data_IF_692501988841
#
_entry.id   IF_692501988841
#
_cell.length_a   1.000
_cell.length_b   1.000
_cell.length_c   1.000
_cell.angle_alpha   90.00
_cell.angle_beta   90.00
_cell.angle_gamma   90.00
#
_symmetry.space_group_name_H-M   'P 1'
#
loop_
_entity.id
_entity.type
_entity.pdbx_description
1 polymer ?
#
# COMPACT_ATOMS: atom_id res chain seq x y z
N UNK A 1 -20.08 -43.96 2.44
CA UNK A 1 -19.90 -43.07 2.64
C UNK A 1 -19.02 -42.13 2.45
N UNK A 2 -19.07 -41.27 1.92
CA UNK A 2 -17.60 -40.29 1.56
C UNK A 2 -18.81 -39.15 0.60
N UNK A 3 -19.37 -38.61 0.44
CA UNK A 3 -19.36 -37.49 0.07
C UNK A 3 -19.96 -35.79 0.74
N UNK A 4 -19.19 -36.06 2.40
CA UNK A 4 -19.81 -34.55 3.00
C UNK A 4 -18.69 -33.32 3.07
N UNK A 5 -17.45 -34.08 2.66
CA UNK A 5 -16.16 -33.37 2.82
C UNK A 5 -15.94 -32.30 1.77
N UNK A 6 -16.71 -32.11 0.40
CA UNK A 6 -16.43 -31.71 -0.57
C UNK A 6 -17.29 -30.25 -0.63
N UNK A 7 -18.04 -29.65 0.42
CA UNK A 7 -19.19 -28.83 0.44
C UNK A 7 -19.00 -27.50 1.49
N UNK A 8 -17.61 -28.15 2.42
CA UNK A 8 -17.73 -27.26 3.12
C UNK A 8 -16.26 -26.73 2.79
N UNK A 9 -15.63 -27.01 2.26
CA UNK A 9 -14.18 -26.17 1.70
C UNK A 9 -14.34 -25.05 0.40
N UNK A 10 -15.51 -25.15 -0.03
CA UNK A 10 -16.31 -24.38 -1.14
C UNK A 10 -16.71 -23.41 -1.07
N UNK A 11 -16.98 -23.04 0.77
CA UNK A 11 -17.86 -21.65 1.20
C UNK A 11 -16.63 -20.62 1.64
N UNK A 12 -15.59 -20.47 1.57
CA UNK A 12 -14.05 -19.58 2.11
C UNK A 12 -13.33 -19.01 1.09
N UNK A 13 -14.22 -19.30 0.00
CA UNK A 13 -13.39 -18.27 -1.51
C UNK A 13 -13.27 -17.22 -1.58
N UNK A 14 -12.43 -16.29 -1.36
CA UNK A 14 -13.24 -14.57 -1.55
C UNK A 14 -13.74 -14.69 -3.08
N UNK A 15 -14.30 -13.54 -3.29
CA UNK A 15 -15.28 -13.58 -4.41
C UNK A 15 -14.41 -12.45 -5.37
N UNK A 16 -14.03 -11.68 -6.30
CA UNK A 16 -13.67 -10.81 -6.79
C UNK A 16 -14.29 -9.71 -6.70
N UNK A 17 -13.62 -8.65 -6.86
CA UNK A 17 -14.37 -7.36 -7.15
C UNK A 17 -13.91 -6.15 -8.04
N UNK A 18 -14.68 -5.71 -8.87
CA UNK A 18 -14.72 -5.24 -10.09
C UNK A 18 -15.37 -3.88 -9.45
N UNK A 19 -14.40 -2.79 -10.11
CA UNK A 19 -14.63 -1.31 -10.12
C UNK A 19 -14.58 -1.01 -11.85
N UNK A 20 -15.84 -0.80 -12.04
CA UNK A 20 -15.90 -0.79 -13.46
C UNK A 20 -15.86 0.81 -13.92
N UNK A 21 -15.57 1.90 -14.53
CA UNK A 21 -15.96 2.89 -14.11
C UNK A 21 -16.07 3.98 -13.32
N UNK A 22 -15.77 3.74 -12.20
CA UNK A 22 -16.40 4.21 -10.73
C UNK A 22 -15.96 5.61 -10.72
N UNK A 23 -16.97 6.69 -10.88
CA UNK A 23 -16.69 8.12 -10.71
C UNK A 23 -17.45 8.73 -9.93
N UNK A 24 -17.32 9.46 -8.87
CA UNK A 24 -18.06 10.06 -7.56
C UNK A 24 -17.55 11.43 -7.66
N UNK A 25 -18.28 12.80 -7.08
CA UNK A 25 -18.85 14.04 -7.32
C UNK A 25 -19.18 14.77 -6.16
N UNK A 26 -18.91 15.47 -5.61
CA UNK A 26 -19.24 15.89 -4.31
C UNK A 26 -19.83 17.40 -4.64
N UNK A 27 -21.11 18.08 -5.37
CA UNK A 27 -20.91 18.87 -5.69
C UNK A 27 -20.79 19.36 -6.81
N UNK A 28 -19.75 19.93 -7.34
CA UNK A 28 -18.99 19.82 -8.44
C UNK A 28 -17.60 19.52 -8.53
N UNK A 29 -17.10 19.29 -7.47
CA UNK A 29 -15.87 18.72 -6.64
C UNK A 29 -15.67 16.90 -7.48
N UNK A 30 -14.91 17.32 -8.21
CA UNK A 30 -14.33 15.18 -8.51
C UNK A 30 -13.48 14.94 -7.28
N UNK A 31 -13.93 14.03 -6.65
CA UNK A 31 -13.60 12.52 -5.69
C UNK A 31 -12.81 11.45 -6.48
N UNK A 32 -13.83 11.24 -7.36
CA UNK A 32 -12.79 9.60 -7.65
C UNK A 32 -13.47 9.45 -9.44
N UNK A 33 -12.51 9.53 -10.23
CA UNK A 33 -12.47 9.94 -12.08
C UNK A 33 -12.20 8.39 -12.59
N UNK A 34 -13.21 8.03 -12.87
CA UNK A 34 -13.26 6.62 -13.74
C UNK A 34 -12.01 5.80 -13.83
N UNK A 35 -12.31 5.00 -11.96
CA UNK A 35 -12.00 4.15 -11.67
C UNK A 35 -11.91 2.59 -12.14
N UNK A 36 -10.81 2.27 -12.78
CA UNK A 36 -11.48 0.59 -13.08
C UNK A 36 -10.37 0.10 -12.33
N UNK A 37 -10.84 -1.22 -11.71
CA UNK A 37 -9.50 -2.14 -10.69
C UNK A 37 -10.68 -3.51 -10.78
N UNK A 38 -9.89 -4.37 -11.17
CA UNK A 38 -10.40 -5.79 -11.34
C UNK A 38 -9.46 -7.12 -9.85
N UNK A 39 -10.32 -6.83 -8.74
CA UNK A 39 -9.18 -7.74 -7.76
C UNK A 39 -10.21 -9.23 -7.85
N UNK A 40 -8.98 -10.05 -7.62
CA UNK A 40 -9.27 -11.30 -7.88
C UNK A 40 -10.13 -12.32 -6.48
N UNK A 41 -10.71 -13.11 -5.91
CA UNK A 41 -11.05 -13.60 -5.06
C UNK A 41 -9.83 -14.11 -4.23
N UNK A 42 -10.04 -14.10 -3.27
CA UNK A 42 -8.60 -13.91 -1.80
C UNK A 42 -7.42 -13.55 -2.20
N UNK A 43 -7.57 -12.09 -2.70
CA UNK A 43 -6.05 -11.08 -3.06
C UNK A 43 -6.57 -9.89 -2.24
N UNK A 44 -5.77 -9.30 -1.49
CA UNK A 44 -4.87 -8.04 -0.71
C UNK A 44 -4.60 -7.24 -1.47
N UNK A 45 -5.47 -6.74 -1.65
CA UNK A 45 -5.29 -4.81 -2.81
C UNK A 45 -5.39 -3.68 -1.73
N UNK A 46 -4.09 -3.34 -1.79
CA UNK A 46 -4.30 -2.01 -1.30
C UNK A 46 -4.52 -0.39 -2.27
N UNK A 47 -5.34 0.26 -1.77
CA UNK A 47 -5.55 1.68 -2.38
C UNK A 47 -4.25 2.62 -1.50
N UNK A 48 -3.45 2.95 -2.15
CA UNK A 48 -2.02 3.82 -1.91
C UNK A 48 -2.22 5.00 -2.68
N UNK A 49 -1.78 6.62 -1.76
CA UNK A 49 -2.14 7.57 -2.15
C UNK A 49 -2.09 8.64 -1.08
N UNK A 50 -1.94 9.98 -1.60
CA UNK A 50 -1.96 11.19 -0.42
C UNK A 50 -3.34 11.43 -0.22
N UNK A 51 -3.32 11.92 1.39
CA UNK A 51 -4.51 12.47 1.47
C UNK A 51 -5.35 13.27 0.78
N UNK A 52 -6.69 12.76 0.26
CA UNK A 52 -7.97 13.29 -0.43
C UNK A 52 -7.89 12.71 -2.00
N UNK A 53 -6.94 12.22 -2.24
CA UNK A 53 -6.97 11.28 -3.84
C UNK A 53 -8.50 10.55 -3.76
N UNK A 54 -9.30 10.35 -3.02
CA UNK A 54 -10.11 9.56 -3.48
C UNK A 54 -9.93 8.02 -2.63
N UNK A 55 -9.36 7.23 -2.11
CA UNK A 55 -9.35 5.99 -1.33
C UNK A 55 -10.33 5.71 -0.50
N UNK A 56 -10.77 6.82 0.61
CA UNK A 56 -11.34 6.42 1.44
C UNK A 56 -13.01 6.50 0.79
N UNK A 57 -13.08 7.42 -0.20
CA UNK A 57 -14.83 7.50 -1.19
C UNK A 57 -14.67 6.17 -1.96
N UNK A 58 -13.69 5.50 -2.55
CA UNK A 58 -13.77 4.22 -3.05
C UNK A 58 -14.01 3.23 -2.29
N UNK A 59 -13.61 2.93 -1.03
CA UNK A 59 -13.67 2.29 0.19
C UNK A 59 -15.41 2.24 0.55
N UNK A 60 -15.93 3.55 0.50
CA UNK A 60 -17.17 3.67 1.21
C UNK A 60 -18.20 3.72 -0.04
N UNK A 61 -18.05 3.33 -1.49
CA UNK A 61 -18.62 2.81 -2.29
C UNK A 61 -18.99 1.52 -2.28
N UNK A 62 -17.93 0.84 -2.20
CA UNK A 62 -17.90 -0.67 -2.20
C UNK A 62 -18.33 -1.22 -0.91
N UNK A 63 -18.66 -0.29 0.60
CA UNK A 63 -19.37 0.02 1.51
C UNK A 63 -20.97 -0.37 1.27
N UNK A 64 -20.92 0.76 0.33
CA UNK A 64 -22.23 0.76 0.16
C UNK A 64 -22.56 2.37 1.19
N UNK A 65 -21.79 3.22 1.88
CA UNK A 65 -22.61 4.23 2.31
C UNK A 65 -22.66 5.32 1.82
N UNK A 66 -21.78 5.01 0.12
CA UNK A 66 -21.96 6.03 -0.76
C UNK A 66 -22.12 5.41 -1.98
N UNK A 67 -23.21 6.27 -2.91
CA UNK A 67 -23.56 5.62 -4.28
C UNK A 67 -22.61 6.68 -5.09
N UNK A 68 -22.09 5.65 -5.49
CA UNK A 68 -21.14 6.17 -6.95
C UNK A 68 -21.94 7.32 -7.83
N UNK A 69 -21.99 8.58 -8.27
CA UNK A 69 -22.17 8.82 -9.72
C UNK A 69 -22.28 8.08 -10.99
N UNK A 70 -21.13 7.21 -11.37
CA UNK A 70 -21.24 7.02 -12.47
C UNK A 70 -20.35 5.32 -12.73
N UNK A 71 -20.59 4.48 -13.61
CA UNK A 71 -19.87 3.08 -13.03
C UNK A 71 -20.46 2.11 -12.15
N UNK A 72 -20.04 0.95 -12.06
CA UNK A 72 -20.64 -0.44 -11.21
C UNK A 72 -19.58 -0.54 -10.34
N UNK A 73 -20.07 -1.36 -9.36
CA UNK A 73 -19.38 -2.32 -7.96
C UNK A 73 -19.97 -3.79 -8.48
N UNK A 74 -19.12 -4.40 -8.93
CA UNK A 74 -19.42 -5.91 -9.13
C UNK A 74 -18.36 -6.76 -8.09
N UNK A 75 -19.35 -7.87 -7.57
CA UNK A 75 -18.93 -8.43 -6.28
C UNK A 75 -18.78 -10.08 -6.70
N UNK A 76 -18.14 -10.79 -6.96
CA UNK A 76 -18.51 -12.12 -7.68
C UNK A 76 -19.07 -11.73 -9.13
N UNK A 77 -20.36 -12.41 -9.37
CA UNK A 77 -21.24 -12.11 -10.08
C UNK A 77 -22.17 -11.21 -10.08
N UNK A 78 -22.23 -10.99 -9.02
CA UNK A 78 -23.71 -9.52 -8.73
C UNK A 78 -22.92 -8.18 -8.97
N UNK A 79 -23.82 -7.17 -9.31
CA UNK A 79 -23.65 -5.67 -8.84
C UNK A 79 -24.53 -5.26 -8.08
N UNK A 80 -23.91 -4.99 -7.36
CA UNK A 80 -23.80 -4.39 -5.70
C UNK A 80 -24.41 -3.17 -5.59
N UNK A 81 -24.72 -2.71 -6.66
CA UNK A 81 -25.08 -0.74 -6.33
C UNK A 81 -25.96 -0.51 -6.63
N UNK A 82 -27.24 -1.10 -6.38
CA UNK A 82 -28.38 -1.21 -5.67
C UNK A 82 -28.75 -1.48 -4.18
N UNK A 83 -27.73 -2.33 -3.54
CA UNK A 83 -28.03 -2.77 -2.49
C UNK A 83 -27.22 -1.91 -1.15
N UNK A 84 -27.98 -1.42 0.13
CA UNK A 84 -27.54 -0.97 1.25
C UNK A 84 -26.71 -2.02 2.22
N UNK A 85 -25.88 -1.21 2.91
CA UNK A 85 -24.42 -1.69 3.28
C UNK A 85 -24.84 -3.41 4.10
N UNK A 86 -25.97 -2.94 4.53
CA UNK A 86 -26.48 -4.02 5.60
C UNK A 86 -26.62 -5.29 4.78
N UNK A 87 -27.17 -5.52 3.40
CA UNK A 87 -27.12 -6.87 2.33
C UNK A 87 -25.86 -6.72 1.09
N UNK A 88 -24.76 -6.10 1.58
CA UNK A 88 -23.24 -6.05 1.23
C UNK A 88 -22.96 -7.23 1.59
N UNK A 89 -22.40 -8.46 1.08
CA UNK A 89 -21.43 -9.26 2.32
C UNK A 89 -20.24 -8.75 1.98
N UNK A 90 -19.87 -8.07 2.83
CA UNK A 90 -18.98 -6.79 3.14
C UNK A 90 -18.82 -7.23 5.11
N UNK A 91 -17.63 -7.40 5.20
CA UNK A 91 -16.79 -6.75 6.15
C UNK A 91 -15.80 -6.00 6.49
N UNK A 92 -15.88 -4.86 7.75
CA UNK A 92 -15.54 -3.41 7.90
C UNK A 92 -14.64 -3.16 8.58
N UNK A 93 -13.56 -2.97 8.84
CA UNK A 93 -12.58 -2.63 9.84
C UNK A 93 -12.48 -1.11 10.01
N UNK A 94 -13.00 -0.05 11.10
CA UNK A 94 -12.89 1.19 10.92
C UNK A 94 -11.03 1.61 11.12
N UNK A 95 -10.73 3.01 11.51
CA UNK A 95 -9.52 3.55 11.74
C UNK A 95 -9.53 3.33 13.09
N UNK A 96 -10.74 3.40 13.80
CA UNK A 96 -10.86 3.73 14.87
C UNK A 96 -11.70 2.30 15.53
N UNK A 97 -11.40 1.38 15.01
CA UNK A 97 -11.99 -0.23 15.55
C UNK A 97 -13.44 -0.24 15.74
N UNK A 98 -14.48 1.18 15.69
CA UNK A 98 -15.56 0.97 16.08
C UNK A 98 -16.24 0.05 16.63
N UNK A 99 -15.26 -0.80 18.20
CA UNK A 99 -16.17 -1.42 19.30
C UNK A 99 -16.82 -0.84 20.29
N UNK A 100 -18.14 -1.88 20.24
CA UNK A 100 -18.92 -1.44 21.22
C UNK A 100 -18.32 -1.68 22.43
N UNK A 101 -18.21 -0.47 23.38
CA UNK A 101 -17.90 -0.16 24.81
C UNK A 101 -18.65 -0.59 25.44
N UNK A 102 -20.05 -1.00 25.50
CA UNK A 102 -21.00 -1.55 26.61
C UNK A 102 -21.02 -2.97 25.84
N UNK A 103 -20.20 -3.90 24.94
CA UNK A 103 -20.35 -5.08 24.62
C UNK A 103 -18.66 -5.90 25.29
N UNK A 104 -19.03 -6.77 25.69
CA UNK A 104 -18.05 -8.04 25.71
C UNK A 104 -17.30 -7.73 24.48
N UNK A 105 -15.83 -8.24 24.92
CA UNK A 105 -15.06 -8.94 23.42
C UNK A 105 -16.11 -9.07 22.65
N UNK A 106 -16.71 -10.75 23.16
CA UNK A 106 -17.30 -12.09 22.69
C UNK A 106 -18.16 -11.54 21.92
N UNK A 107 -19.27 -10.79 22.69
CA UNK A 107 -20.19 -9.95 22.34
C UNK A 107 -20.16 -9.24 21.33
N UNK A 108 -19.33 -8.20 21.38
CA UNK A 108 -18.76 -7.20 19.77
C UNK A 108 -18.42 -8.46 18.69
N UNK A 109 -17.59 -10.03 18.75
CA UNK A 109 -17.54 -10.34 17.76
C UNK A 109 -18.63 -11.04 17.14
N UNK A 110 -19.59 -11.48 18.23
CA UNK A 110 -20.76 -12.42 17.49
C UNK A 110 -21.93 -11.05 17.09
N UNK A 111 -21.67 -9.97 17.60
CA UNK A 111 -22.65 -8.65 17.13
C UNK A 111 -23.67 -9.44 15.64
N UNK A 112 -22.52 -9.17 14.83
CA UNK A 112 -23.18 -9.35 13.53
C UNK A 112 -24.11 -10.52 13.04
N UNK A 113 -23.96 -11.55 13.75
CA UNK A 113 -24.33 -12.84 14.05
C UNK A 113 -26.07 -12.82 14.21
N UNK A 114 -25.70 -11.95 15.66
CA UNK A 114 -26.98 -11.89 16.50
C UNK A 114 -27.94 -10.53 15.61
N UNK A 115 -27.84 -9.74 15.49
CA UNK A 115 -28.29 -9.43 13.82
C UNK A 115 -28.53 -9.64 12.79
N UNK A 116 -28.59 -10.91 12.82
CA UNK A 116 -28.68 -11.51 11.29
C UNK A 116 -29.65 -13.12 12.30
N UNK A 117 -30.24 -12.65 13.50
CA UNK A 117 -30.73 -13.70 14.11
C UNK A 117 -30.06 -15.13 14.18
N UNK A 118 -28.74 -14.79 14.18
CA UNK A 118 -28.22 -16.75 14.47
C UNK A 118 -28.44 -16.89 16.05
N UNK A 119 -28.81 -18.47 16.04
CA UNK A 119 -29.07 -18.83 17.38
C UNK A 119 -27.72 -18.68 18.37
N UNK A 120 -27.83 -18.55 19.41
CA UNK A 120 -26.89 -18.24 20.66
C UNK A 120 -25.95 -19.11 20.71
N UNK A 121 -26.05 -20.58 20.49
CA UNK A 121 -25.55 -21.50 20.68
C UNK A 121 -24.38 -21.52 19.11
N UNK A 122 -24.41 -20.86 17.99
CA UNK A 122 -23.91 -20.23 16.79
C UNK A 122 -22.83 -19.32 17.30
N UNK A 123 -23.45 -17.86 17.67
CA UNK A 123 -23.06 -16.52 18.13
C UNK A 123 -21.91 -17.14 19.17
N UNK A 124 -21.94 -18.15 20.13
CA UNK A 124 -20.75 -18.31 21.31
C UNK A 124 -19.81 -19.50 20.53
N UNK A 125 -20.14 -19.72 19.53
CA UNK A 125 -19.18 -20.87 19.25
C UNK A 125 -17.86 -20.31 18.13
N UNK A 126 -19.01 -19.51 17.25
CA UNK A 126 -18.19 -18.71 16.29
C UNK A 126 -16.91 -17.44 16.80
N UNK A 127 -17.83 -17.02 17.92
CA UNK A 127 -17.05 -15.87 18.58
C UNK A 127 -16.12 -16.48 19.33
N UNK A 128 -15.43 -17.43 19.63
CA UNK A 128 -14.44 -18.61 20.44
C UNK A 128 -13.71 -18.88 19.37
N UNK A 129 -14.46 -19.58 18.22
CA UNK A 129 -13.20 -20.10 17.39
C UNK A 129 -12.44 -18.65 16.70
N UNK A 130 -13.42 -17.40 16.24
CA UNK A 130 -12.40 -16.42 15.93
C UNK A 130 -11.45 -15.91 16.94
N UNK A 131 -12.27 -15.43 18.32
CA UNK A 131 -11.12 -15.01 19.31
C UNK A 131 -9.69 -15.51 19.79
N UNK A 132 -9.84 -17.22 19.23
CA UNK A 132 -9.10 -18.63 19.52
C UNK A 132 -7.94 -18.34 18.24
N UNK A 133 -8.35 -17.62 17.21
CA UNK A 133 -8.00 -17.49 15.72
C UNK A 133 -6.90 -16.46 15.68
N UNK A 134 -7.63 -15.40 16.53
CA UNK A 134 -6.68 -14.05 16.41
C UNK A 134 -5.88 -13.82 17.93
N UNK A 135 -5.85 -15.39 18.74
CA UNK A 135 -5.33 -15.08 20.10
C UNK A 135 -5.83 -14.30 21.13
N UNK A 136 -6.65 -13.87 21.31
CA UNK A 136 -7.73 -13.51 22.20
C UNK A 136 -8.30 -14.40 23.30
N UNK A 137 -8.52 -15.70 23.19
CA UNK A 137 -9.43 -16.87 23.11
C UNK A 137 -10.06 -16.51 25.03
N UNK A 138 -8.70 -15.71 25.74
CA UNK A 138 -8.52 -15.86 27.63
C UNK A 138 -9.57 -14.12 27.59
N UNK A 139 -9.69 -13.71 26.40
CA UNK A 139 -10.45 -12.09 26.72
C UNK A 139 -11.88 -11.74 26.53
N UNK A 140 -12.44 -12.71 25.61
CA UNK A 140 -14.11 -12.99 25.26
C UNK A 140 -14.62 -12.30 26.58
N UNK A 141 -14.50 -11.89 28.14
CA UNK A 141 -15.81 -11.51 28.85
C UNK A 141 -14.98 -9.87 29.37
N UNK A 142 -13.47 -9.74 28.14
CA UNK A 142 -13.42 -8.01 28.87
C UNK A 142 -14.37 -7.47 28.42
N UNK A 143 -14.09 -6.05 28.55
CA UNK A 143 -14.52 -4.83 27.68
C UNK A 143 -14.05 -4.40 26.85
N UNK A 144 -13.84 -3.63 25.64
CA UNK A 144 -12.63 -2.97 24.86
C UNK A 144 -11.55 -2.22 25.32
N UNK A 145 -11.93 -1.92 26.67
CA UNK A 145 -11.02 -0.23 27.86
C UNK A 145 -10.19 -1.33 28.18
N UNK A 146 -10.47 -2.55 28.35
CA UNK A 146 -9.41 -3.42 28.95
C UNK A 146 -8.42 -3.90 28.21
N UNK A 147 -8.22 -3.84 26.86
CA UNK A 147 -7.65 -4.02 25.56
C UNK A 147 -6.89 -2.93 25.27
N UNK A 148 -5.43 -3.47 24.88
CA UNK A 148 -4.80 -2.70 24.26
C UNK A 148 -5.13 -2.44 22.66
N UNK A 149 -4.73 -1.57 22.44
CA UNK A 149 -5.01 -0.76 20.63
C UNK A 149 -4.96 -1.82 19.38
N UNK A 150 -3.77 -3.01 19.94
CA UNK A 150 -3.38 -3.98 18.93
C UNK A 150 -4.66 -5.80 19.21
N UNK A 151 -4.84 -5.42 20.65
CA UNK A 151 -5.99 -6.45 20.99
C UNK A 151 -7.39 -5.75 20.18
N UNK A 152 -7.96 -4.38 20.59
CA UNK A 152 -8.97 -4.12 20.12
C UNK A 152 -9.04 -4.39 18.63
N UNK A 153 -7.96 -3.81 18.15
CA UNK A 153 -7.47 -3.84 16.17
C UNK A 153 -8.37 -6.15 15.80
N UNK A 154 -7.43 -6.51 16.65
CA UNK A 154 -7.54 -8.03 16.70
C UNK A 154 -9.21 -8.43 17.03
N UNK A 155 -9.89 -8.11 17.77
CA UNK A 155 -11.41 -8.11 18.10
C UNK A 155 -12.10 -7.12 16.82
N UNK A 156 -11.79 -6.09 16.45
CA UNK A 156 -12.46 -5.82 15.37
C UNK A 156 -12.19 -6.78 13.81
N UNK A 157 -11.16 -6.99 13.66
CA UNK A 157 -11.16 -7.91 12.55
C UNK A 157 -11.88 -9.52 12.98
N UNK A 158 -12.24 -10.37 14.24
CA UNK A 158 -12.53 -10.91 14.19
C UNK A 158 -13.80 -10.99 14.04
N UNK A 159 -14.61 -9.69 14.44
CA UNK A 159 -16.40 -8.94 14.36
C UNK A 159 -16.56 -8.86 12.93
N UNK A 160 -15.63 -8.89 12.30
CA UNK A 160 -15.56 -8.24 10.29
C UNK A 160 -15.54 -9.70 9.98
N UNK A 161 -15.14 -10.64 10.60
CA UNK A 161 -15.19 -12.13 9.71
C UNK A 161 -15.75 -12.81 10.23
N UNK A 162 -16.68 -12.64 11.77
CA UNK A 162 -17.29 -13.40 12.27
C UNK A 162 -19.12 -13.63 10.87
N UNK A 163 -19.04 -12.54 10.06
CA UNK A 163 -20.37 -12.63 9.27
C UNK A 163 -19.86 -13.37 7.69
N UNK A 164 -18.88 -14.04 7.71
CA UNK A 164 -18.53 -14.41 6.86
C UNK A 164 -18.26 -13.61 5.27
N UNK A 165 -17.56 -12.60 5.80
CA UNK A 165 -17.64 -11.57 4.47
C UNK A 165 -17.38 -12.29 2.96
N UNK A 166 -17.82 -11.71 1.74
CA UNK A 166 -17.22 -11.92 0.59
C UNK A 166 -15.96 -11.49 0.12
N UNK A 167 -15.98 -10.03 1.09
CA UNK A 167 -14.98 -8.94 0.75
C UNK A 167 -15.06 -8.30 2.40
N UNK A 168 -13.72 -8.10 2.54
CA UNK A 168 -13.25 -7.07 3.88
C UNK A 168 -12.60 -5.81 3.78
N UNK A 169 -12.73 -5.25 3.89
CA UNK A 169 -12.11 -3.11 3.57
C UNK A 169 -11.93 -3.10 4.86
N UNK A 170 -11.28 -2.43 4.74
CA UNK A 170 -9.82 -1.72 6.08
C UNK A 170 -9.59 -1.06 5.15
N UNK A 171 -10.07 -0.10 6.75
CA UNK A 171 -9.68 1.73 6.48
C UNK A 171 -8.85 2.03 6.90
N UNK A 172 -7.79 2.07 7.01
CA UNK A 172 -6.35 2.51 7.48
C UNK A 172 -6.50 1.78 9.12
N UNK A 173 -6.12 0.22 9.16
CA UNK A 173 -6.21 -0.23 10.33
C UNK A 173 -4.83 -0.07 11.09
N UNK A 174 -3.87 0.35 10.67
CA UNK A 174 -2.61 0.72 11.77
C UNK A 174 -2.55 2.22 12.08
N UNK A 175 -3.01 2.87 11.77
CA UNK A 175 -2.54 4.63 11.70
C UNK A 175 -2.63 4.24 13.66
N UNK A 176 -3.01 4.02 14.58
CA UNK A 176 -3.19 4.38 15.52
C UNK A 176 -2.42 3.21 16.72
N UNK A 177 -1.38 2.45 15.75
CA UNK A 177 -0.14 1.48 16.49
C UNK A 177 0.83 2.31 16.67
N UNK A 178 1.63 2.24 17.28
CA UNK A 178 2.99 2.55 17.17
C UNK A 178 3.83 1.45 16.44
N UNK A 179 5.11 1.77 16.20
CA UNK A 179 6.06 1.04 14.93
C UNK A 179 6.38 -0.22 15.14
N UNK A 180 6.97 -0.63 16.22
CA UNK A 180 6.91 -1.99 16.63
C UNK A 180 5.44 -2.68 16.70
N UNK A 181 4.34 -2.79 16.72
CA UNK A 181 2.93 -3.13 17.15
C UNK A 181 2.49 -3.09 15.71
N UNK A 182 2.77 -1.86 15.02
CA UNK A 182 2.14 -1.85 13.50
C UNK A 182 2.98 -3.16 12.56
N UNK A 183 4.08 -3.41 13.09
CA UNK A 183 4.69 -4.91 12.23
C UNK A 183 4.05 -5.99 12.41
N UNK A 184 4.09 -6.34 13.56
CA UNK A 184 3.21 -7.04 14.48
C UNK A 184 2.02 -7.46 13.95
N UNK A 185 1.05 -6.59 14.07
CA UNK A 185 -0.31 -6.38 13.39
C UNK A 185 -0.31 -6.75 11.91
N UNK A 186 0.38 -6.24 10.97
CA UNK A 186 0.42 -5.85 9.63
C UNK A 186 0.62 -7.91 9.08
N UNK A 187 2.03 -8.26 9.92
CA UNK A 187 1.93 -9.92 9.55
C UNK A 187 0.72 -10.83 10.14
N UNK A 188 0.17 -10.07 11.35
CA UNK A 188 -0.85 -11.15 11.69
C UNK A 188 -2.14 -11.22 10.76
N UNK A 189 -2.77 -10.14 10.13
CA UNK A 189 -3.42 -9.53 9.92
C UNK A 189 -3.16 -10.29 7.94
N UNK A 190 -2.33 -9.92 7.71
CA UNK A 190 -1.55 -10.91 6.18
C UNK A 190 -1.60 -12.23 6.72
N UNK A 191 -1.77 -13.28 7.71
CA UNK A 191 -2.13 -14.10 7.93
C UNK A 191 -3.27 -14.62 7.91
N UNK A 192 -3.85 -14.01 8.89
CA UNK A 192 -5.00 -14.26 8.85
C UNK A 192 -6.10 -14.17 7.58
N UNK A 193 -6.11 -13.02 6.83
CA UNK A 193 -6.75 -13.07 5.27
C UNK A 193 -6.23 -13.92 4.84
N UNK A 194 -5.19 -14.67 4.91
CA UNK A 194 -4.60 -16.20 3.88
C UNK A 194 -5.36 -16.94 4.45
N UNK A 195 -5.48 -17.02 5.52
CA UNK A 195 -6.83 -18.51 6.45
C UNK A 195 -8.09 -18.17 6.22
N UNK A 196 -8.22 -17.32 6.13
CA UNK A 196 -10.10 -16.98 5.34
C UNK A 196 -9.85 -16.98 4.10
N UNK A 197 -8.78 -16.65 3.74
CA UNK A 197 -9.27 -16.82 1.68
C UNK A 197 -10.19 -15.78 1.56
N UNK A 198 -10.21 -14.24 2.07
CA UNK A 198 -11.00 -13.74 1.62
C UNK A 198 -10.84 -12.35 1.04
N UNK A 199 -11.11 -11.87 0.00
CA UNK A 199 -10.86 -10.39 -0.94
C UNK A 199 -10.73 -9.32 0.02
N UNK A 200 -9.48 -9.03 -0.07
CA UNK A 200 -9.24 -7.60 0.89
C UNK A 200 -9.01 -6.08 0.15
N UNK A 201 -9.77 -5.62 0.71
CA UNK A 201 -9.32 -3.88 0.33
C UNK A 201 -8.70 -3.10 1.50
N UNK A 202 -7.41 -2.78 1.68
CA UNK A 202 -6.98 -2.12 2.46
C UNK A 202 -6.43 -0.80 1.92
N UNK A 203 -7.39 0.37 2.75
CA UNK A 203 -6.67 1.89 2.69
C UNK A 203 -5.62 2.05 3.51
N UNK A 204 -4.35 2.60 2.89
CA UNK A 204 -3.45 3.14 3.24
C UNK A 204 -2.67 4.56 3.10
N UNK A 205 -2.09 5.20 3.89
CA UNK A 205 -1.49 6.23 3.20
C UNK A 205 0.00 5.93 3.26
N UNK A 206 0.59 4.60 4.21
CA UNK A 206 1.62 4.17 4.55
C UNK A 206 2.18 3.34 3.47
N UNK A 207 3.43 3.43 2.93
CA UNK A 207 3.74 3.22 1.66
C UNK A 207 4.16 1.53 2.15
N UNK A 208 4.93 1.60 3.29
CA UNK A 208 5.40 0.22 4.07
C UNK A 208 4.32 -0.77 4.11
N UNK A 209 3.21 -0.29 4.94
CA UNK A 209 2.32 -1.33 4.79
C UNK A 209 1.81 -1.42 3.48
N UNK A 210 1.98 -0.79 2.23
CA UNK A 210 1.19 -1.23 1.03
C UNK A 210 1.89 -2.04 0.32
N UNK A 211 3.07 -2.04 0.33
CA UNK A 211 4.33 -2.66 -0.36
C UNK A 211 4.39 -4.14 0.41
N UNK A 212 4.21 -4.26 1.70
CA UNK A 212 4.45 -5.47 2.56
C UNK A 212 3.55 -6.51 2.38
N UNK A 213 2.34 -5.69 2.40
CA UNK A 213 1.07 -6.64 2.77
C UNK A 213 0.38 -7.44 1.53
N UNK A 214 0.16 -6.16 0.17
CA UNK A 214 -0.78 -6.50 -1.08
C UNK A 214 0.01 -7.28 -2.04
N UNK A 215 -1.03 -7.89 -2.64
CA UNK A 215 -0.62 -8.86 -3.30
C UNK A 215 -0.43 -7.59 -4.99
N UNK A 216 -1.39 -6.65 -4.88
CA UNK A 216 -1.18 -5.09 -5.89
C UNK A 216 -1.77 -4.02 -5.13
N UNK A 217 -1.10 -3.08 -5.56
CA UNK A 217 -1.00 -1.71 -5.18
C UNK A 217 -1.88 -1.15 -6.27
N UNK A 218 -2.99 -0.60 -5.79
CA UNK A 218 -3.45 0.85 -6.75
C UNK A 218 -3.00 2.08 -6.00
N UNK A 219 -1.66 2.75 -7.03
CA UNK A 219 -1.56 3.93 -6.65
C UNK A 219 -2.15 5.15 -7.50
N UNK A 220 -3.21 5.88 -6.37
CA UNK A 220 -4.21 7.17 -6.69
C UNK A 220 -3.83 8.19 -6.44
N UNK A 221 -4.26 9.49 -7.20
CA UNK A 221 -3.76 10.70 -7.25
C UNK A 221 -4.77 10.98 -7.53
N UNK A 222 -4.91 12.71 -7.21
CA UNK A 222 -6.54 13.39 -7.42
C UNK A 222 -7.27 12.27 -8.50
N UNK A 223 -7.61 11.82 -7.45
CA UNK A 223 -9.18 11.14 -7.85
C UNK A 223 -8.82 10.10 -8.97
N UNK A 224 -7.91 9.32 -9.70
CA UNK A 224 -7.20 8.84 -11.05
C UNK A 224 -6.53 7.63 -10.44
N UNK A 225 -6.41 6.88 -10.96
CA UNK A 225 -5.49 5.41 -11.08
C UNK A 225 -4.24 5.54 -11.66
N UNK A 226 -3.52 5.93 -11.43
CA UNK A 226 -1.89 5.97 -11.64
C UNK A 226 -1.24 4.86 -12.13
N UNK A 227 -1.23 3.35 -11.04
CA UNK A 227 -0.37 2.27 -11.76
C UNK A 227 -1.51 1.07 -10.94
N UNK A 228 -1.69 0.11 -11.39
CA UNK A 228 -2.23 -0.98 -10.69
C UNK A 228 -1.46 -2.08 -10.53
N UNK A 229 -0.19 -2.70 -9.99
CA UNK A 229 0.60 -3.52 -9.91
C UNK A 229 1.06 -4.30 -8.61
N UNK A 230 1.82 -5.22 -9.18
CA UNK A 230 2.72 -6.07 -7.77
C UNK A 230 3.45 -4.57 -7.28
N UNK A 231 3.41 -4.67 -5.27
CA UNK A 231 3.96 -3.97 -5.09
C UNK A 231 5.53 -3.41 -5.85
N UNK A 232 6.25 -4.96 -6.08
CA UNK A 232 7.58 -4.69 -6.39
C UNK A 232 7.51 -4.52 -8.09
N UNK A 233 6.82 -4.34 -8.59
CA UNK A 233 6.57 -3.55 -9.98
C UNK A 233 6.03 -2.15 -9.85
N UNK A 234 5.59 -1.68 -8.52
CA UNK A 234 5.07 -0.48 -8.45
C UNK A 234 6.42 0.69 -7.96
N UNK A 235 7.19 -0.34 -6.95
CA UNK A 235 8.41 0.34 -6.63
C UNK A 235 9.39 0.24 -7.61
N UNK A 236 10.06 -0.90 -8.57
CA UNK A 236 11.18 -0.98 -9.14
C UNK A 236 10.86 -0.19 -10.58
N UNK A 237 9.71 -0.33 -11.36
CA UNK A 237 9.28 -0.21 -12.51
C UNK A 237 8.04 0.97 -12.63
N UNK A 238 7.90 2.13 -12.03
CA UNK A 238 6.87 2.94 -11.82
C UNK A 238 6.50 3.23 -13.37
N UNK A 239 5.22 3.79 -13.73
CA UNK A 239 4.51 3.97 -14.94
C UNK A 239 4.86 5.25 -15.07
N UNK A 240 4.44 6.45 -13.67
CA UNK A 240 4.82 7.86 -13.55
C UNK A 240 5.76 8.42 -13.27
N UNK A 241 6.05 9.92 -13.05
CA UNK A 241 7.15 10.49 -12.02
C UNK A 241 6.86 10.50 -10.91
N UNK A 242 5.03 10.77 -10.88
CA UNK A 242 4.80 11.09 -9.44
C UNK A 242 4.65 9.54 -8.39
N UNK A 243 4.02 8.39 -9.71
CA UNK A 243 4.43 6.93 -8.74
C UNK A 243 5.70 6.67 -8.03
N UNK A 244 6.95 7.00 -8.89
CA UNK A 244 8.43 7.12 -8.38
C UNK A 244 8.72 7.88 -7.36
N UNK A 245 8.36 9.07 -7.12
CA UNK A 245 8.62 10.18 -6.40
C UNK A 245 7.74 9.76 -5.17
N UNK A 246 6.11 9.05 -5.04
CA UNK A 246 5.65 9.48 -3.78
C UNK A 246 5.46 7.74 -3.31
N UNK A 247 6.02 6.58 -4.11
CA UNK A 247 5.90 5.62 -3.55
C UNK A 247 7.09 5.06 -3.30
N UNK A 248 8.35 5.73 -1.90
CA UNK A 248 9.70 5.57 -1.68
C UNK A 248 10.29 6.42 -1.74
N UNK A 249 11.47 6.95 -1.22
CA UNK A 249 12.10 8.15 -2.28
C UNK A 249 12.83 8.10 -3.31
N UNK A 250 12.91 8.98 -3.89
CA UNK A 250 14.22 9.69 -4.85
C UNK A 250 14.35 10.46 -5.03
N UNK A 251 15.60 10.50 -5.74
CA UNK A 251 16.48 12.13 -5.81
C UNK A 251 16.22 12.08 -7.24
N UNK A 252 14.95 13.32 -7.79
CA UNK A 252 14.65 14.00 -8.88
C UNK A 252 16.26 14.52 -9.51
N UNK A 253 16.65 14.18 -10.97
CA UNK A 253 17.31 14.85 -11.71
C UNK A 253 17.38 15.46 -12.64
N UNK A 254 17.42 17.08 -13.18
CA UNK A 254 17.11 17.36 -14.24
C UNK A 254 18.37 16.70 -15.37
N UNK A 255 18.07 16.84 -16.65
CA UNK A 255 18.77 16.37 -18.13
C UNK A 255 18.44 16.36 -19.05
N UNK A 256 19.62 15.53 -20.05
CA UNK A 256 19.09 15.79 -21.43
C UNK A 256 18.56 14.27 -21.58
N UNK A 257 18.16 13.33 -22.21
CA UNK A 257 17.71 12.07 -22.80
C UNK A 257 18.71 12.34 -24.32
N UNK A 258 20.35 11.68 -24.49
CA UNK A 258 20.81 11.41 -25.45
C UNK A 258 20.90 10.86 -26.72
N UNK A 259 20.28 9.82 -25.99
CA UNK A 259 20.11 8.42 -26.96
C UNK A 259 19.70 6.98 -26.53
N UNK A 260 19.39 6.40 -27.28
CA UNK A 260 18.89 4.93 -26.72
C UNK A 260 20.08 4.02 -27.47
N UNK A 261 20.82 3.15 -26.84
CA UNK A 261 21.27 2.34 -27.57
C UNK A 261 21.08 0.44 -27.11
N UNK A 262 21.66 -0.50 -27.39
CA UNK A 262 21.40 -1.71 -26.44
C UNK A 262 21.67 -1.75 -25.27
N UNK A 263 22.21 -1.07 -24.95
CA UNK A 263 22.36 -0.98 -23.26
C UNK A 263 21.34 -0.20 -22.87
N UNK A 264 20.73 0.62 -23.13
CA UNK A 264 19.66 1.38 -22.62
C UNK A 264 19.35 2.82 -22.72
N UNK A 265 18.68 3.80 -22.39
CA UNK A 265 18.55 5.17 -22.30
C UNK A 265 20.10 5.80 -22.08
N UNK A 266 20.68 6.60 -22.58
CA UNK A 266 21.70 7.56 -22.04
C UNK A 266 21.57 8.89 -21.76
N UNK A 267 21.62 9.08 -20.41
CA UNK A 267 20.91 10.56 -19.76
C UNK A 267 22.44 11.49 -19.40
N UNK A 268 22.40 12.85 -20.06
CA UNK A 268 23.71 13.76 -19.62
C UNK A 268 22.69 14.04 -18.58
N UNK A 269 23.39 14.58 -17.51
CA UNK A 269 22.75 15.36 -16.29
C UNK A 269 23.43 16.66 -16.25
N UNK A 270 22.40 17.65 -16.01
CA UNK A 270 22.66 19.38 -15.47
C UNK A 270 23.83 19.37 -14.66
N UNK A 271 23.75 18.48 -13.74
CA UNK A 271 24.58 18.30 -12.87
C UNK A 271 26.26 17.98 -13.57
N UNK A 272 26.38 17.62 -14.47
CA UNK A 272 27.48 16.95 -15.01
C UNK A 272 27.61 15.36 -14.83
N UNK A 273 28.00 14.25 -15.63
CA UNK A 273 28.14 13.24 -16.31
C UNK A 273 26.82 12.69 -16.68
N UNK A 274 27.00 11.33 -16.96
CA UNK A 274 26.29 10.53 -17.56
C UNK A 274 25.55 9.50 -17.06
N UNK A 275 24.11 8.62 -17.24
CA UNK A 275 23.44 7.63 -16.38
C UNK A 275 23.24 6.92 -17.24
N UNK A 276 23.35 5.75 -16.98
CA UNK A 276 22.15 4.60 -18.02
C UNK A 276 21.31 4.54 -17.20
N UNK A 277 20.07 4.91 -17.91
CA UNK A 277 18.62 4.54 -17.33
C UNK A 277 18.08 3.25 -17.98
N UNK A 278 17.03 2.80 -17.08
CA UNK A 278 16.19 1.62 -17.59
C UNK A 278 15.41 2.28 -18.76
N UNK A 279 15.04 0.75 -19.80
CA UNK A 279 14.03 1.20 -20.30
C UNK A 279 12.97 2.30 -20.05
N UNK A 280 12.45 3.41 -21.19
CA UNK A 280 11.43 4.11 -20.70
C UNK A 280 10.06 3.69 -20.45
N UNK A 281 9.46 3.59 -19.80
CA UNK A 281 8.13 3.80 -19.91
C UNK A 281 6.93 3.93 -20.34
N UNK A 282 7.34 5.41 -21.67
CA UNK A 282 6.81 5.86 -22.55
C UNK A 282 7.96 6.64 -23.68
N UNK A 283 7.64 5.97 -25.17
CA UNK A 283 8.71 6.84 -25.99
C UNK A 283 9.37 8.13 -25.82
N UNK A 284 10.33 8.55 -25.54
CA UNK A 284 11.26 10.20 -25.04
C UNK A 284 12.15 10.45 -26.66
N UNK A 285 11.66 11.11 -27.38
CA UNK A 285 12.83 11.75 -28.39
C UNK A 285 14.06 12.20 -28.19
N UNK A 286 15.32 11.43 -28.41
CA UNK A 286 17.02 12.39 -28.23
C UNK A 286 16.39 13.64 -28.29
N UNK A 287 17.53 14.59 -27.46
CA UNK A 287 17.65 15.61 -27.13
C UNK A 287 16.34 16.36 -26.20
N UNK A 288 15.41 15.43 -25.43
CA UNK A 288 14.38 15.78 -24.61
C UNK A 288 14.73 16.02 -23.70
N UNK A 289 14.36 17.36 -22.61
CA UNK A 289 14.67 17.06 -21.02
C UNK A 289 14.01 16.29 -20.26
N UNK A 290 14.77 15.23 -19.70
CA UNK A 290 13.68 14.39 -18.60
C UNK A 290 14.33 14.85 -17.27
N UNK A 291 13.56 14.57 -16.15
CA UNK A 291 13.80 13.93 -14.75
C UNK A 291 14.04 12.90 -14.85
N UNK A 292 15.77 12.52 -14.22
CA UNK A 292 16.44 11.36 -13.94
C UNK A 292 15.88 10.77 -12.78
N UNK A 293 15.18 9.69 -12.23
CA UNK A 293 15.02 9.23 -10.59
C UNK A 293 16.10 8.13 -10.26
N UNK A 294 16.62 8.69 -9.02
CA UNK A 294 17.84 7.61 -8.52
C UNK A 294 17.37 7.27 -7.53
N UNK A 295 17.16 6.27 -6.84
CA UNK A 295 16.66 5.61 -5.21
C UNK A 295 17.71 5.83 -4.57
N UNK A 296 18.12 6.61 -3.63
CA UNK A 296 19.24 6.72 -2.59
C UNK A 296 19.88 5.27 -2.22
N UNK A 297 19.00 3.92 -2.03
CA UNK A 297 19.86 3.11 -2.36
C UNK A 297 20.50 2.26 -2.96
N UNK A 298 20.32 2.76 -4.65
CA UNK A 298 20.99 2.39 -5.88
C UNK A 298 22.20 3.03 -6.17
N UNK A 299 22.71 4.43 -4.94
CA UNK A 299 23.69 5.22 -4.89
C UNK A 299 24.47 4.54 -4.19
N UNK A 300 25.78 4.70 -4.59
CA UNK A 300 27.15 4.16 -3.69
C UNK A 300 28.11 5.32 -3.62
N UNK A 301 28.89 5.55 -2.52
CA UNK A 301 30.23 6.59 -2.32
C UNK A 301 30.94 6.01 -2.39
N UNK A 302 31.45 6.17 -3.49
CA UNK A 302 33.44 5.92 -3.77
C UNK A 302 34.35 6.79 -4.10
N UNK A 303 35.59 6.11 -3.80
CA UNK A 303 36.63 7.44 -3.74
C UNK A 303 37.77 6.93 -4.95
N UNK A 304 37.11 6.37 -5.93
CA UNK A 304 37.29 6.26 -7.41
C UNK A 304 37.30 7.76 -8.19
N UNK A 305 37.95 7.69 -9.32
CA UNK A 305 37.34 8.64 -10.22
C UNK A 305 35.94 8.43 -10.98
N UNK A 306 36.00 7.68 -10.98
CA UNK A 306 34.61 7.48 -11.87
C UNK A 306 33.35 7.79 -11.70
N UNK A 307 32.25 8.35 -11.89
CA UNK A 307 31.02 9.07 -11.35
C UNK A 307 30.58 10.09 -11.30
N UNK A 308 29.82 10.42 -10.50
CA UNK A 308 29.28 12.01 -10.53
C UNK A 308 29.83 12.66 -9.13
N UNK A 309 30.43 13.62 -9.46
CA UNK A 309 31.45 14.53 -8.39
C UNK A 309 30.54 15.33 -7.46
N UNK A 310 30.62 14.91 -6.45
CA UNK A 310 30.14 15.51 -4.81
C UNK A 310 30.84 15.61 -4.09
N UNK A 311 30.22 16.70 -3.05
CA UNK A 311 30.99 16.87 -1.69
C UNK A 311 29.66 16.61 -0.31
N UNK A 312 29.89 15.78 0.69
CA UNK A 312 28.99 15.81 1.29
C UNK A 312 28.95 16.73 2.40
N UNK A 313 27.41 16.87 2.40
CA UNK A 313 27.01 18.31 3.45
C UNK A 313 25.98 17.61 4.62
N UNK A 314 25.68 16.55 4.80
CA UNK A 314 25.30 15.51 6.00
C UNK A 314 25.47 14.16 5.82
N UNK A 315 25.28 13.85 7.23
CA UNK A 315 25.76 12.40 7.24
C UNK A 315 24.83 12.13 8.26
N UNK A 316 23.83 11.51 8.13
CA UNK A 316 22.39 10.90 8.76
C UNK A 316 22.68 9.34 9.07
N UNK A 317 22.64 8.70 10.32
CA UNK A 317 23.06 7.53 11.39
C UNK A 317 21.50 7.07 11.53
N UNK A 318 20.96 6.25 10.49
CA UNK A 318 19.33 5.51 10.89
C UNK A 318 19.53 4.24 11.53
N UNK A 319 20.63 3.79 12.14
CA UNK A 319 20.44 2.89 12.52
C UNK A 319 21.48 1.76 11.92
N UNK A 320 20.54 0.81 11.08
CA UNK A 320 21.19 -0.68 10.81
C UNK A 320 21.92 0.62 8.86
N UNK A 321 21.44 1.67 8.15
CA UNK A 321 21.52 2.56 7.19
C UNK A 321 21.98 3.43 7.71
N UNK A 322 23.14 4.40 7.06
CA UNK A 322 23.42 5.46 6.89
C UNK A 322 23.02 6.31 5.57
N UNK A 323 22.10 7.46 5.47
CA UNK A 323 22.07 8.54 4.82
C UNK A 323 23.04 9.57 4.61
N UNK A 324 23.66 10.00 3.62
CA UNK A 324 24.77 11.30 3.49
C UNK A 324 23.78 11.82 2.46
N UNK A 325 23.83 13.30 2.64
CA UNK A 325 23.51 14.57 1.86
C UNK A 325 24.71 14.29 0.90
N UNK A 326 24.66 14.51 -0.24
CA UNK A 326 25.37 14.91 -1.37
C UNK A 326 25.13 16.38 -2.14
N UNK A 327 25.61 17.25 -1.80
CA UNK A 327 25.69 18.64 -2.95
C UNK A 327 26.22 17.89 -4.29
N UNK A 328 25.59 18.19 -5.43
CA UNK A 328 26.08 17.55 -6.95
C UNK A 328 25.57 19.11 -7.93
N UNK A 329 26.96 20.26 -7.94
CA UNK A 329 26.51 21.04 -8.66
C UNK A 329 25.89 22.54 -8.08
N UNK A 330 24.89 22.80 -8.58
CA UNK A 330 24.07 23.85 -7.69
C UNK A 330 22.61 23.40 -7.68
N UNK A 331 22.21 21.94 -7.96
CA UNK A 331 21.14 21.63 -7.92
C UNK A 331 20.53 20.81 -6.07
N UNK A 332 19.82 20.49 -6.12
CA UNK A 332 19.80 20.05 -4.33
C UNK A 332 20.17 19.18 -4.37
N UNK A 333 20.71 19.05 -2.74
CA UNK A 333 21.92 17.48 -2.45
C UNK A 333 20.92 16.23 -3.08
N UNK A 334 21.29 15.01 -3.18
CA UNK A 334 21.32 13.90 -3.30
C UNK A 334 21.53 12.85 -2.13
N UNK A 335 20.21 12.27 -2.14
CA UNK A 335 20.24 11.44 -0.72
C UNK A 335 20.61 9.92 -1.05
N UNK A 336 21.86 9.80 -0.61
CA UNK A 336 22.68 8.20 -0.44
C UNK A 336 22.33 7.66 0.76
N UNK A 337 21.38 6.20 0.71
CA UNK A 337 21.48 5.47 1.42
C UNK A 337 22.45 4.03 1.70
N UNK A 338 23.34 3.88 2.75
CA UNK A 338 24.26 2.95 2.92
C UNK A 338 23.90 1.93 3.49
N UNK A 339 24.04 0.76 3.57
CA UNK A 339 24.10 -0.15 4.95
C UNK A 339 25.16 -0.12 5.82
N UNK A 340 25.26 0.48 7.30
CA UNK A 340 26.21 0.38 8.18
C UNK A 340 26.61 -0.70 8.66
N UNK A 341 27.50 -0.69 8.29
CA UNK A 341 28.41 -2.20 8.43
C UNK A 341 29.58 -2.27 9.32
N UNK A 342 29.23 -2.36 10.62
CA UNK A 342 30.34 -2.52 11.67
C UNK A 342 30.99 -1.14 11.70
N UNK A 343 30.66 -0.20 11.84
CA UNK A 343 31.39 0.97 12.13
C UNK A 343 31.89 1.91 11.30
N UNK A 344 31.24 1.72 10.09
CA UNK A 344 31.43 2.46 8.35
C UNK A 344 30.94 3.35 8.86
N UNK A 345 31.86 4.39 8.07
CA UNK A 345 31.87 5.30 6.93
C UNK A 345 30.64 6.39 7.13
N UNK A 346 30.81 7.18 8.51
CA UNK A 346 30.34 8.02 8.81
C UNK A 346 31.24 9.23 7.71
N UNK A 347 31.06 9.88 6.22
CA UNK A 347 31.88 10.95 5.69
C UNK A 347 31.09 12.27 6.30
N UNK A 348 32.20 12.95 7.15
CA UNK A 348 32.01 14.16 7.36
C UNK A 348 31.55 15.28 6.68
N UNK A 349 31.16 15.94 6.77
CA UNK A 349 30.78 17.15 6.02
C UNK A 349 32.24 17.89 5.34
N UNK A 350 31.53 18.49 4.16
CA UNK A 350 33.43 18.87 3.20
C UNK A 350 34.01 17.57 2.65
N UNK A 351 33.64 16.93 2.81
CA UNK A 351 34.33 15.22 2.21
C UNK A 351 33.95 15.27 0.85
N UNK A 352 35.18 15.31 -0.42
CA UNK A 352 34.47 15.16 -1.42
C UNK A 352 34.40 13.94 -1.93
N UNK A 353 33.21 13.65 -2.89
CA UNK A 353 33.03 12.21 -2.96
C UNK A 353 32.90 11.90 -4.52
N UNK A 354 32.91 10.22 -5.28
CA UNK A 354 32.13 10.56 -6.65
C UNK A 354 30.98 9.40 -6.23
N UNK A 355 29.87 9.82 -6.41
CA UNK A 355 28.93 9.04 -6.71
C UNK A 355 28.72 8.21 -7.66
N UNK A 356 28.82 6.83 -7.51
CA UNK A 356 28.45 5.49 -8.41
C UNK A 356 26.84 5.41 -8.24
N UNK A 357 26.10 5.43 -9.50
CA UNK A 357 24.98 4.84 -10.00
C UNK A 357 24.90 3.39 -10.59
N UNK A 358 23.82 3.03 -9.73
CA UNK A 358 23.71 1.16 -10.02
C UNK A 358 23.48 1.24 -11.70
N UNK A 359 24.14 0.38 -12.58
CA UNK A 359 23.39 0.71 -13.79
C UNK A 359 21.89 -0.17 -14.48
N UNK A 360 20.99 0.14 -15.19
CA UNK A 360 19.87 -0.04 -15.02
C UNK A 360 18.58 0.37 -14.32
N UNK A 361 19.19 0.91 -13.12
CA UNK A 361 18.25 0.97 -11.63
C UNK A 361 18.10 2.68 -12.14
N UNK A 362 18.38 3.23 -12.98
CA UNK A 362 18.20 4.65 -13.01
C UNK A 362 16.38 4.99 -13.71
N UNK A 363 15.76 5.72 -13.50
CA UNK A 363 14.08 5.71 -14.15
C UNK A 363 14.19 7.24 -14.53
N UNK A 364 13.54 7.19 -16.22
CA UNK A 364 13.67 8.36 -16.72
C UNK A 364 11.84 8.44 -17.01
N UNK A 365 11.87 9.99 -16.83
CA UNK A 365 10.82 10.41 -16.92
C UNK A 365 10.72 11.65 -18.06
N UNK A 366 9.36 12.31 -18.77
CA UNK A 366 9.78 13.64 -19.53
C UNK A 366 9.71 14.53 -18.39
N UNK A 367 10.08 15.66 -18.61
CA UNK A 367 10.70 16.54 -17.69
C UNK A 367 8.45 17.62 -17.50
N UNK A 368 8.37 17.83 -16.05
CA UNK A 368 7.39 18.42 -15.86
C UNK A 368 7.48 20.29 -16.87
N UNK A 369 6.22 20.16 -17.60
CA UNK A 369 6.54 21.46 -18.29
C UNK A 369 5.84 22.55 -17.39
#
# INVERSE_FOLDING_TARGET
MTLSGSRERAQAEGRSVVLDGITHRYGGAVAVDNINLDIRGGELVSLLGPSGCGKTTLLRIVAGFLRQTEGRVIVGDQVIDALPPSRRAVGIVFQNYALFPHLTVAENVAYGLAARGAPRAEQASEAKRLLDLVQLGHAGTRYPRQLSGGQQQRVALARALAIRPAVLLLDEPFAALDKNLRLDMQIEVKRLQRVAGVTTLLVTHDQEEALSLSDRVAVLSNGRLEQFAAPTTVYDAPESLFVNTFVGSANAVPGVLLGQDGAGPRIALDAGGEVLARPLARPIAPGSRVTLCLRPEHLRLTDGQDGIAGVVEMALPLGPTVVHEVRVGAGRPLKIAEPRLGGGLLRPPGTPVRIAVAPGLASAFPAAA
#
